data_IF_319740778570
#
_entry.id   IF_319740778570
#
_cell.length_a   1.000
_cell.length_b   1.000
_cell.length_c   1.000
_cell.angle_alpha   90.00
_cell.angle_beta   90.00
_cell.angle_gamma   90.00
#
_symmetry.space_group_name_H-M   'P 1'
#
loop_
_entity.id
_entity.type
_entity.pdbx_description
1 polymer ?
#
# COMPACT_ATOMS: atom_id res chain seq x y z
N UNK A 1 -10.14 20.34 -0.39
CA UNK A 1 -10.98 18.88 -0.40
C UNK A 1 -10.83 18.43 -1.91
N UNK A 2 -10.99 19.70 -2.53
CA UNK A 2 -11.68 19.65 -4.36
C UNK A 2 -10.49 18.35 -5.11
N UNK A 3 -9.30 19.21 -4.67
CA UNK A 3 -8.14 18.19 -5.41
C UNK A 3 -6.63 17.13 -5.01
N UNK A 4 -7.62 16.09 -4.28
CA UNK A 4 -7.09 15.20 -3.68
C UNK A 4 -8.25 13.74 -4.42
N UNK A 5 -7.09 12.73 -4.21
CA UNK A 5 -7.83 11.74 -4.18
C UNK A 5 -8.17 10.58 -3.03
N UNK A 6 -9.61 10.39 -3.04
CA UNK A 6 -10.51 10.05 -2.42
C UNK A 6 -10.21 8.22 -2.71
N UNK A 7 -10.05 7.80 -1.56
CA UNK A 7 -9.42 6.29 -2.07
C UNK A 7 -10.18 5.20 -0.57
N UNK A 8 -10.76 3.81 -0.97
CA UNK A 8 -11.15 3.52 -0.23
C UNK A 8 -9.92 2.22 0.85
N UNK A 9 -10.03 2.58 2.62
CA UNK A 9 -9.06 1.99 3.09
C UNK A 9 -8.66 0.94 3.34
N UNK A 10 -9.89 0.31 2.42
CA UNK A 10 -9.57 -1.58 2.04
C UNK A 10 -8.81 -1.84 1.48
N UNK A 11 -7.98 -0.71 0.94
CA UNK A 11 -6.74 -1.00 -0.14
C UNK A 11 -5.88 -0.60 -0.08
N UNK A 12 -5.23 -0.76 1.38
CA UNK A 12 -3.98 0.24 1.68
C UNK A 12 -3.30 -0.47 2.94
N UNK A 13 -3.02 -2.06 2.93
CA UNK A 13 -2.02 -3.04 3.55
C UNK A 13 -0.97 -2.16 3.56
N UNK A 14 -0.84 -2.17 4.97
CA UNK A 14 0.47 -2.04 6.06
C UNK A 14 1.77 -2.75 6.05
N UNK A 15 1.27 -3.59 5.96
CA UNK A 15 1.95 -5.18 5.56
C UNK A 15 2.00 -6.34 5.13
N UNK A 16 2.76 -6.86 5.09
CA UNK A 16 2.63 -8.89 4.44
C UNK A 16 3.48 -9.59 5.48
N UNK A 17 3.00 -10.56 6.00
CA UNK A 17 4.01 -11.33 7.00
C UNK A 17 5.12 -10.81 7.65
N UNK A 18 4.66 -10.32 8.37
CA UNK A 18 5.49 -8.73 9.16
C UNK A 18 6.72 -8.04 8.20
N UNK A 19 6.15 -8.01 6.90
CA UNK A 19 7.16 -7.30 6.18
C UNK A 19 6.59 -5.52 5.67
N UNK A 20 7.00 -4.87 5.62
CA UNK A 20 5.89 -3.39 5.52
C UNK A 20 5.81 -3.46 3.86
N UNK A 21 4.53 -3.53 3.71
CA UNK A 21 4.13 -3.17 2.49
C UNK A 21 3.87 -1.52 2.38
N UNK A 22 4.83 -0.87 1.59
CA UNK A 22 5.18 0.14 1.21
C UNK A 22 3.79 1.43 0.63
N UNK A 23 3.13 0.56 -0.29
CA UNK A 23 2.00 0.36 -0.88
C UNK A 23 1.70 -0.36 -1.85
N UNK A 24 0.47 -0.38 -1.60
CA UNK A 24 -0.78 -1.86 -2.13
C UNK A 24 -1.85 -1.22 -2.22
N UNK A 25 -2.37 -0.43 -3.08
CA UNK A 25 -3.33 -0.24 -3.76
C UNK A 25 -3.82 -1.46 -4.13
N UNK A 26 -4.92 -1.94 -3.70
CA UNK A 26 -5.99 -3.24 -4.22
C UNK A 26 -7.43 -2.89 -4.49
N UNK A 27 -7.60 -2.86 -6.02
CA UNK A 27 -8.96 -2.34 -6.38
C UNK A 27 -9.18 -0.83 -6.39
N UNK A 28 -9.10 -0.24 -7.73
CA UNK A 28 -9.88 0.80 -8.60
C UNK A 28 -10.42 1.53 -8.35
N UNK A 29 -11.08 1.99 -6.90
CA UNK A 29 -12.56 2.94 -6.52
C UNK A 29 -11.78 4.02 -6.23
N UNK A 30 -11.22 4.92 -6.98
CA UNK A 30 -10.83 6.14 -6.51
C UNK A 30 -11.71 7.33 -7.25
N UNK A 31 -11.92 8.52 -6.15
CA UNK A 31 -12.32 9.43 -6.26
C UNK A 31 -12.14 11.15 -6.44
N UNK A 32 -12.01 11.77 -7.83
CA UNK A 32 -11.63 12.99 -7.38
C UNK A 32 -11.60 13.48 -9.07
N UNK A 33 -10.93 14.78 -9.18
CA UNK A 33 -11.20 15.19 -10.53
C UNK A 33 -10.38 14.35 -11.47
N UNK A 34 -10.83 14.35 -12.87
CA UNK A 34 -10.36 13.58 -14.06
C UNK A 34 -9.20 14.03 -14.58
N UNK A 35 -8.76 14.80 -14.06
CA UNK A 35 -7.02 15.62 -14.36
C UNK A 35 -6.21 14.78 -12.97
N UNK A 36 -6.77 14.87 -11.84
CA UNK A 36 -5.77 13.89 -10.76
C UNK A 36 -6.30 12.58 -11.17
N UNK A 37 -7.26 11.91 -11.61
CA UNK A 37 -7.41 10.29 -11.83
C UNK A 37 -6.56 9.84 -12.68
N UNK A 38 -6.15 10.88 -13.82
CA UNK A 38 -5.80 10.26 -15.01
C UNK A 38 -3.78 10.46 -15.06
N UNK A 39 -3.31 11.31 -13.74
CA UNK A 39 -2.39 11.08 -13.08
C UNK A 39 -1.99 10.07 -12.86
N UNK A 40 -2.63 9.16 -11.79
CA UNK A 40 -2.62 7.48 -11.64
C UNK A 40 -2.82 6.71 -12.76
N UNK A 41 -3.88 6.60 -13.51
CA UNK A 41 -4.54 5.75 -14.13
C UNK A 41 -4.06 6.05 -15.99
N UNK A 42 -2.61 6.42 -16.44
CA UNK A 42 -2.81 6.61 -17.64
C UNK A 42 -3.75 5.82 -18.79
N UNK A 43 -4.26 6.80 -19.79
CA UNK A 43 -4.87 6.37 -20.72
C UNK A 43 -3.89 5.66 -21.97
N UNK A 44 -2.23 5.89 -21.80
CA UNK A 44 -1.46 5.23 -22.33
C UNK A 44 -1.19 3.43 -21.85
N UNK A 45 -1.91 3.05 -23.17
CA UNK A 45 -1.08 1.25 -22.86
C UNK A 45 0.66 1.04 -22.37
N UNK A 46 0.23 0.74 -20.96
CA UNK A 46 1.30 0.33 -20.45
C UNK A 46 2.58 -0.90 -21.75
N UNK A 47 3.99 -0.32 -21.86
CA UNK A 47 4.39 -0.94 -22.05
C UNK A 47 5.14 -2.32 -21.61
N UNK A 48 5.74 -3.60 -22.08
CA UNK A 48 5.81 -4.69 -20.83
C UNK A 48 6.73 -4.31 -19.85
N UNK A 49 6.47 -4.63 -19.10
CA UNK A 49 7.02 -4.51 -17.57
C UNK A 49 8.41 -4.83 -17.75
N UNK A 50 9.44 -4.60 -17.32
CA UNK A 50 10.70 -4.96 -16.72
C UNK A 50 10.91 -4.84 -14.91
N UNK A 51 11.12 -6.08 -14.58
CA UNK A 51 11.28 -6.25 -13.53
C UNK A 51 12.47 -6.91 -13.05
N UNK A 52 13.89 -6.38 -12.06
CA UNK A 52 14.76 -7.01 -11.64
C UNK A 52 14.67 -8.49 -11.04
N UNK A 53 14.78 -9.31 -11.00
CA UNK A 53 15.27 -10.62 -9.91
C UNK A 53 16.21 -9.88 -8.64
N UNK A 54 15.89 -9.81 -7.55
CA UNK A 54 17.38 -9.76 -6.83
C UNK A 54 17.34 -11.74 -6.62
N UNK A 55 19.15 -11.95 -6.48
CA UNK A 55 19.09 -13.01 -6.16
C UNK A 55 18.60 -13.82 -4.70
N UNK A 56 18.10 -14.84 -4.81
CA UNK A 56 17.49 -15.60 -3.60
C UNK A 56 15.94 -15.24 -3.18
N UNK A 57 15.83 -14.31 -4.09
CA UNK A 57 13.58 -14.16 -4.15
C UNK A 57 13.24 -14.65 -5.23
N UNK A 58 11.89 -15.31 -4.54
CA UNK A 58 10.97 -15.99 -5.81
C UNK A 58 10.17 -14.93 -6.33
N UNK A 59 10.10 -15.27 -7.66
CA UNK A 59 9.80 -14.43 -8.76
C UNK A 59 7.85 -14.07 -8.26
N UNK A 60 7.51 -12.90 -7.84
CA UNK A 60 6.58 -12.80 -7.44
C UNK A 60 6.42 -11.74 -8.15
N UNK A 61 5.42 -11.31 -9.34
CA UNK A 61 5.08 -10.62 -9.99
C UNK A 61 4.25 -9.00 -9.16
N UNK A 62 4.34 -8.01 -8.75
CA UNK A 62 4.13 -6.84 -8.16
C UNK A 62 3.27 -6.63 -8.50
N UNK A 63 2.07 -6.26 -7.72
CA UNK A 63 0.60 -6.01 -7.95
C UNK A 63 0.49 -5.01 -8.84
N UNK A 64 0.00 -5.16 -10.18
CA UNK A 64 -0.45 -4.43 -10.85
C UNK A 64 -0.89 -2.32 -10.56
N UNK A 65 -1.15 -1.99 -9.60
CA UNK A 65 -1.52 -1.05 -8.59
C UNK A 65 -0.13 -0.89 -8.16
N UNK A 66 0.87 -1.53 -8.00
CA UNK A 66 2.44 -0.80 -7.59
C UNK A 66 2.77 -0.66 -8.72
N UNK A 67 2.64 -1.30 -9.56
CA UNK A 67 3.19 -0.87 -11.27
C UNK A 67 2.53 0.14 -11.81
N UNK A 68 1.09 1.00 -11.32
CA UNK A 68 0.84 2.49 -11.70
C UNK A 68 1.38 3.14 -10.93
N UNK A 69 1.62 3.03 -9.75
CA UNK A 69 1.93 4.26 -9.02
C UNK A 69 3.55 4.75 -9.24
N UNK A 70 4.10 3.84 -9.38
CA UNK A 70 5.54 3.70 -9.61
C UNK A 70 5.72 4.40 -10.82
N UNK A 71 5.09 3.84 -11.44
CA UNK A 71 4.95 4.89 -13.05
C UNK A 71 4.73 5.98 -13.33
N UNK A 72 3.94 5.97 -12.58
CA UNK A 72 3.47 7.48 -12.16
C UNK A 72 4.00 8.58 -11.94
N UNK A 73 5.11 7.95 -10.41
CA UNK A 73 6.35 8.60 -9.72
C UNK A 73 7.31 8.67 -10.85
N UNK A 74 7.38 7.51 -11.30
CA UNK A 74 8.80 8.00 -12.13
C UNK A 74 8.37 9.16 -13.22
N UNK A 75 7.30 9.35 -14.23
CA UNK A 75 7.07 10.17 -14.25
C UNK A 75 7.37 11.60 -14.14
N UNK A 76 6.49 11.65 -12.78
CA UNK A 76 6.48 13.03 -11.58
C UNK A 76 7.86 13.40 -11.41
N UNK A 77 8.49 12.80 -11.18
CA UNK A 77 10.35 12.59 -10.72
C UNK A 77 11.33 12.79 -11.46
N UNK A 78 10.81 12.48 -13.03
CA UNK A 78 11.90 12.09 -14.04
C UNK A 78 12.83 11.13 -13.62
N UNK A 79 12.13 9.89 -12.82
CA UNK A 79 13.56 9.09 -12.71
C UNK A 79 13.10 7.80 -13.06
N UNK A 80 13.77 6.59 -13.16
CA UNK A 80 13.36 5.20 -13.12
C UNK A 80 12.94 4.53 -11.68
N UNK A 81 12.05 4.48 -11.60
CA UNK A 81 11.47 3.66 -10.33
C UNK A 81 10.96 1.97 -10.64
N UNK A 82 11.69 1.24 -9.48
CA UNK A 82 11.28 -0.50 -9.90
C UNK A 82 11.40 -0.89 -8.90
N UNK A 83 10.41 -1.82 -8.62
CA UNK A 83 10.25 -2.98 -7.28
C UNK A 83 10.81 -4.41 -8.05
N UNK A 84 11.47 -5.07 -6.82
CA UNK A 84 11.75 -6.21 -7.19
C UNK A 84 11.01 -7.24 -6.44
N UNK A 85 10.36 -6.70 -5.49
CA UNK A 85 9.41 -7.79 -4.26
C UNK A 85 7.95 -7.00 -3.79
N UNK A 86 7.06 -7.60 -4.00
CA UNK A 86 5.62 -7.05 -3.49
C UNK A 86 5.93 -6.35 -2.43
N UNK A 87 6.63 -6.74 -1.17
CA UNK A 87 6.65 -6.52 0.32
C UNK A 87 8.24 -6.21 0.62
N UNK A 88 8.55 -5.28 1.85
CA UNK A 88 10.01 -4.87 2.04
C UNK A 88 10.59 -4.03 0.38
N UNK A 89 10.16 -3.25 -0.39
CA UNK A 89 10.95 -2.50 -1.77
C UNK A 89 10.37 -1.68 -1.47
N UNK A 90 10.71 -0.41 -1.12
CA UNK A 90 10.45 1.05 -0.98
C UNK A 90 10.85 1.55 -2.76
N UNK A 91 11.31 1.59 -3.40
CA UNK A 91 11.82 1.41 -4.60
C UNK A 91 12.72 2.83 -4.63
N UNK A 92 14.17 2.95 -3.44
CA UNK A 92 14.82 3.57 -3.47
C UNK A 92 14.38 5.08 -3.16
N UNK A 93 13.09 5.18 -2.67
CA UNK A 93 12.50 6.30 -2.21
C UNK A 93 13.10 6.67 -0.69
N UNK A 94 13.05 5.73 0.37
CA UNK A 94 13.13 5.68 1.62
C UNK A 94 11.86 5.34 1.97
N UNK A 95 11.59 4.69 3.18
CA UNK A 95 10.22 4.03 4.13
C UNK A 95 9.52 5.43 4.33
N UNK A 96 10.24 6.78 4.49
CA UNK A 96 9.67 7.97 5.22
C UNK A 96 9.07 8.92 4.22
N UNK A 97 9.41 8.76 2.27
CA UNK A 97 8.65 9.11 1.31
C UNK A 97 7.46 8.39 1.12
N UNK A 98 7.05 7.04 1.44
CA UNK A 98 5.96 7.13 1.25
C UNK A 98 4.87 7.22 2.50
N UNK A 99 4.78 7.35 3.30
CA UNK A 99 4.67 7.96 4.34
C UNK A 99 3.70 9.16 3.76
N UNK A 100 4.43 10.41 3.60
CA UNK A 100 4.24 11.38 2.87
C UNK A 100 3.86 11.67 1.76
N UNK A 101 4.11 10.55 0.93
CA UNK A 101 3.23 10.63 -0.22
C UNK A 101 1.91 10.39 -0.49
N UNK A 102 1.44 9.58 1.21
CA UNK A 102 0.22 8.75 1.06
C UNK A 102 -0.31 9.89 1.53
N UNK A 103 0.22 10.49 2.70
CA UNK A 103 -0.87 11.95 3.13
C UNK A 103 -1.04 13.04 2.52
N UNK A 104 -0.20 12.93 1.12
CA UNK A 104 -0.31 14.50 0.62
C UNK A 104 -0.98 14.69 -0.81
N UNK A 105 -1.36 12.79 -1.13
CA UNK A 105 -1.80 12.89 -2.23
C UNK A 105 -3.19 12.32 -2.42
N UNK A 106 -3.29 11.57 -1.12
CA UNK A 106 -4.46 10.63 -0.99
C UNK A 106 -5.17 11.04 0.45
N UNK A 107 -6.33 10.71 0.64
CA UNK A 107 -7.34 10.73 1.94
C UNK A 107 -7.71 8.87 1.72
N UNK A 108 -7.01 8.83 2.77
CA UNK A 108 -7.93 6.94 3.02
C UNK A 108 -9.19 7.19 4.20
N UNK A 109 -9.98 6.22 3.42
CA UNK A 109 -11.53 6.19 4.85
C UNK A 109 -12.26 5.04 4.56
N UNK A 110 -12.72 4.66 5.64
CA UNK A 110 -13.69 3.47 5.47
C UNK A 110 -14.37 3.47 4.10
N UNK A 111 -15.10 2.06 3.53
CA UNK A 111 -16.49 2.24 2.70
C UNK A 111 -17.67 2.76 3.13
N UNK A 112 -17.69 2.52 4.21
CA UNK A 112 -19.13 3.24 5.39
C UNK A 112 -18.80 4.58 5.22
N UNK A 113 -17.86 5.27 5.53
CA UNK A 113 -17.68 7.12 6.06
C UNK A 113 -17.92 7.56 4.37
N UNK A 114 -17.16 6.79 3.19
CA UNK A 114 -17.73 6.87 1.73
C UNK A 114 -18.96 7.00 1.25
N UNK A 115 -20.26 6.18 1.85
CA UNK A 115 -21.12 5.78 1.58
C UNK A 115 -20.76 4.99 0.20
N UNK A 116 -20.20 4.19 0.23
CA UNK A 116 -19.71 2.71 -0.66
C UNK A 116 -20.54 2.05 -0.30
N UNK A 117 -21.01 0.99 -1.21
CA UNK A 117 -21.51 -0.66 -1.10
C UNK A 117 -20.76 -1.24 -1.46
N UNK A 118 -19.73 -2.49 -0.88
CA UNK A 118 -18.62 -3.26 -1.03
C UNK A 118 -19.37 -4.44 -0.50
N UNK A 119 -18.95 -5.72 -1.33
CA UNK A 119 -19.13 -6.86 -1.28
C UNK A 119 -19.24 -7.32 0.00
N UNK A 120 -19.63 -8.59 0.28
CA UNK A 120 -19.94 -9.08 2.04
C UNK A 120 -18.42 -9.14 2.47
N UNK A 121 -17.74 -9.51 1.20
CA UNK A 121 -16.38 -10.00 1.13
C UNK A 121 -15.27 -9.37 1.63
N UNK A 122 -15.55 -7.72 1.59
CA UNK A 122 -14.65 -7.06 2.33
C UNK A 122 -14.69 -6.36 3.60
N UNK A 123 -15.76 -6.63 3.76
CA UNK A 123 -16.42 -6.22 5.53
C UNK A 123 -15.76 -7.43 6.15
N UNK A 124 -15.49 -9.33 5.48
CA UNK A 124 -15.26 -10.33 6.48
C UNK A 124 -13.67 -10.39 5.70
N UNK A 125 -13.23 -10.35 5.61
CA UNK A 125 -11.33 -10.21 5.20
C UNK A 125 -10.31 -9.70 6.75
N UNK A 126 -9.69 -10.99 6.38
CA UNK A 126 -8.73 -11.72 7.76
C UNK A 126 -7.18 -10.20 7.79
N UNK A 127 -7.18 -9.89 6.92
CA UNK A 127 -6.43 -8.22 6.53
C UNK A 127 -6.86 -7.24 7.23
N UNK A 128 -8.19 -6.90 7.51
CA UNK A 128 -8.61 -5.34 8.48
C UNK A 128 -7.52 -4.65 9.12
N UNK A 129 -6.78 -5.73 10.05
CA UNK A 129 -5.98 -5.53 10.63
C UNK A 129 -4.87 -4.30 10.44
N UNK A 130 -4.52 -4.79 9.43
CA UNK A 130 -2.69 -4.77 8.52
C UNK A 130 -3.44 -3.64 7.62
N UNK A 131 -4.58 -2.90 7.63
CA UNK A 131 -5.32 -2.12 6.54
C UNK A 131 -5.18 -0.17 7.34
N UNK A 132 -4.42 0.52 6.31
CA UNK A 132 -4.51 1.96 6.82
C UNK A 132 -6.09 2.37 6.72
N UNK A 133 -6.06 3.03 8.10
CA UNK A 133 -8.24 3.94 7.63
C UNK A 133 -7.25 5.21 8.31
N UNK A 134 -8.56 5.88 8.28
CA UNK A 134 -8.36 7.13 8.25
C UNK A 134 -8.08 7.51 10.08
N UNK A 135 -7.72 6.96 10.42
CA UNK A 135 -7.44 7.34 12.05
C UNK A 135 -5.60 7.17 11.85
N UNK A 136 -5.30 6.44 11.27
CA UNK A 136 -3.65 5.96 10.63
C UNK A 136 -3.49 7.25 9.96
N UNK A 137 -4.21 8.12 8.83
CA UNK A 137 -3.95 9.18 8.13
C UNK A 137 -3.75 10.25 8.74
N UNK A 138 -4.72 10.43 9.72
CA UNK A 138 -4.74 11.85 10.56
C UNK A 138 -3.63 11.73 11.45
N UNK A 139 -3.16 10.64 11.68
CA UNK A 139 -2.12 10.46 12.77
C UNK A 139 -0.56 10.70 11.52
N UNK A 140 -0.55 10.18 10.81
CA UNK A 140 0.81 10.57 9.44
C UNK A 140 0.81 12.01 9.28
N UNK A 141 -0.85 12.74 9.11
CA UNK A 141 -0.73 14.12 8.19
C UNK A 141 -0.25 14.98 9.43
N UNK A 142 -0.30 14.40 10.78
CA UNK A 142 -0.02 15.26 11.94
C UNK A 142 -1.62 16.13 12.43
N UNK A 143 -2.21 15.43 12.16
CA UNK A 143 -3.55 15.82 12.75
C UNK A 143 -4.15 15.35 13.88
N UNK A 144 -3.78 14.11 14.30
CA UNK A 144 -4.07 13.38 15.47
C UNK A 144 -3.47 12.89 16.17
N UNK A 145 -2.90 12.51 17.40
CA UNK A 145 -2.41 11.79 18.18
C UNK A 145 -2.91 10.01 17.68
N UNK A 146 -1.67 8.90 17.77
CA UNK A 146 -1.14 8.18 17.19
C UNK A 146 -2.22 7.54 17.99
N UNK A 147 -2.80 6.51 17.00
CA UNK A 147 -4.17 5.48 17.50
C UNK A 147 -3.45 4.67 18.56
N UNK A 148 -4.79 4.49 19.80
CA UNK A 148 -4.38 3.26 20.57
C UNK A 148 -5.64 2.76 20.68
N UNK A 149 -6.12 1.61 19.97
CA UNK A 149 -7.32 0.63 19.28
C UNK A 149 -7.07 -0.65 19.29
N UNK A 150 -7.69 -1.52 19.86
CA UNK A 150 -7.96 -3.00 19.52
C UNK A 150 -6.91 -3.28 18.18
N UNK A 151 -7.31 -2.70 16.86
CA UNK A 151 -6.79 -2.84 15.70
C UNK A 151 -5.38 -2.52 15.63
N UNK A 152 -4.39 -1.65 16.50
CA UNK A 152 -4.00 -1.15 16.37
C UNK A 152 -2.68 -2.52 16.82
N UNK A 153 -3.48 -2.62 18.39
CA UNK A 153 -2.89 -4.15 19.37
C UNK A 153 -3.11 -5.15 18.14
N UNK A 154 -4.08 -5.65 18.04
CA UNK A 154 -3.82 -7.22 16.97
C UNK A 154 -3.39 -6.51 15.41
N UNK A 155 -2.81 -5.45 14.92
CA UNK A 155 -1.91 -5.22 13.97
C UNK A 155 -0.52 -5.97 14.65
N UNK A 156 -0.13 -5.21 15.88
CA UNK A 156 1.40 -5.45 16.10
C UNK A 156 1.20 -6.71 16.23
N UNK A 157 0.46 -7.75 16.95
CA UNK A 157 0.70 -8.88 17.10
C UNK A 157 0.57 -9.70 15.46
N UNK A 158 0.03 -9.56 14.40
CA UNK A 158 -0.15 -10.14 13.37
C UNK A 158 1.46 -9.87 12.67
N UNK A 159 2.17 -8.35 12.69
CA UNK A 159 3.37 -8.07 12.25
C UNK A 159 4.42 -9.22 12.85
N UNK A 160 4.49 -9.13 14.26
CA UNK A 160 5.10 -10.07 14.98
C UNK A 160 5.52 -11.54 14.68
N UNK A 161 3.99 -12.20 14.56
CA UNK A 161 3.87 -13.36 14.35
C UNK A 161 4.48 -13.83 12.88
N UNK A 162 4.03 -12.88 12.37
CA UNK A 162 4.78 -13.12 10.85
C UNK A 162 5.68 -12.84 10.50
N UNK A 163 6.80 -11.96 11.38
CA UNK A 163 8.10 -12.04 11.59
C UNK A 163 8.42 -13.20 12.10
N UNK A 164 8.32 -14.02 13.17
CA UNK A 164 8.66 -14.92 13.76
C UNK A 164 8.70 -16.45 12.70
N UNK A 165 7.27 -16.31 12.13
CA UNK A 165 7.11 -17.49 11.10
C UNK A 165 8.13 -17.86 9.93
N UNK A 166 8.55 -15.89 9.80
CA UNK A 166 9.57 -16.05 8.50
C UNK A 166 11.10 -16.85 9.35
N UNK A 167 11.35 -16.37 10.59
CA UNK A 167 12.73 -16.56 10.81
C UNK A 167 12.74 -17.74 10.77
N UNK A 168 11.56 -18.75 11.56
CA UNK A 168 11.70 -20.14 11.76
C UNK A 168 11.83 -20.98 10.15
N UNK A 169 10.84 -20.54 9.04
CA UNK A 169 11.01 -20.96 7.28
C UNK A 169 12.78 -20.26 6.98
N UNK A 170 13.35 -19.61 7.47
CA UNK A 170 14.07 -18.92 6.71
C UNK A 170 15.24 -20.26 7.75
N UNK A 171 15.32 -19.75 8.48
CA UNK A 171 16.56 -20.90 9.20
C UNK A 171 16.41 -22.43 9.02
N UNK A 172 15.27 -23.34 8.46
CA UNK A 172 14.73 -24.30 8.11
C UNK A 172 15.44 -24.76 6.91
N UNK A 173 15.58 -23.57 6.30
CA UNK A 173 16.21 -24.15 4.78
C UNK A 173 17.61 -23.47 4.63
N UNK A 174 18.06 -23.34 5.68
CA UNK A 174 19.73 -23.41 5.60
C UNK A 174 20.64 -24.22 6.49
N UNK A 175 19.55 -25.51 6.75
CA UNK A 175 19.74 -26.86 7.64
C UNK A 175 19.36 -27.94 6.39
#
# INVERSE_FOLDING_TARGET
LENRVITSSAFFISSHYGKPVFFHKSDLFDFGQTSDLLKIWPQKLLGQLKFNLKSGYKERYPATEQYFVLHWLSKLLNKELKINNKANDDAGLGKSFWSRFLVNNFIVATPDLLSLDVTTRFYNRGNKSLEIDLADWLFLAGLAKKPTDFKRVYRSYRNLSGYLIRLLIDNVKFN
#
